data_IF_352094175307
#
_entry.id   IF_352094175307
#
_cell.length_a   1.000
_cell.length_b   1.000
_cell.length_c   1.000
_cell.angle_alpha   90.00
_cell.angle_beta   90.00
_cell.angle_gamma   90.00
#
_symmetry.space_group_name_H-M   'P 1'
#
loop_
_entity.id
_entity.type
_entity.pdbx_description
1 polymer ?
#
# COMPACT_ATOMS: atom_id res chain seq x y z
N UNK A 1 74.48 8.65 -0.32
CA UNK A 1 73.94 9.57 -1.58
C UNK A 1 73.27 8.70 -2.78
N UNK A 2 71.88 8.46 -2.28
CA UNK A 2 70.65 7.39 -3.22
C UNK A 2 69.59 8.40 -3.04
N UNK A 3 68.81 9.42 -4.27
CA UNK A 3 68.00 9.74 -4.52
C UNK A 3 66.40 8.34 -5.12
N UNK A 4 65.77 8.19 -3.55
CA UNK A 4 64.83 7.34 -4.67
C UNK A 4 63.41 8.21 -4.29
N UNK A 5 62.86 7.68 -6.18
CA UNK A 5 62.05 8.23 -6.72
C UNK A 5 60.10 8.23 -5.65
N UNK A 6 59.84 9.85 -5.27
CA UNK A 6 58.77 9.66 -4.80
C UNK A 6 57.94 10.05 -6.48
N UNK A 7 57.40 8.59 -6.99
CA UNK A 7 55.96 9.20 -8.02
C UNK A 7 55.32 7.91 -7.99
N UNK A 8 54.32 7.41 -7.32
CA UNK A 8 53.49 6.42 -8.17
C UNK A 8 52.40 6.63 -7.08
N UNK A 9 51.90 7.15 -6.02
CA UNK A 9 50.82 7.53 -4.90
C UNK A 9 50.00 8.30 -5.31
N UNK A 10 49.95 9.20 -6.53
CA UNK A 10 49.10 9.95 -6.69
C UNK A 10 48.11 9.78 -7.71
N UNK A 11 48.25 7.92 -8.53
CA UNK A 11 47.29 7.97 -9.71
C UNK A 11 46.22 6.69 -9.00
N UNK A 12 46.46 6.23 -7.81
CA UNK A 12 45.79 5.56 -6.78
C UNK A 12 44.88 6.24 -6.74
N UNK A 13 44.87 7.26 -6.03
CA UNK A 13 43.48 8.08 -5.32
C UNK A 13 42.79 8.89 -6.02
N UNK A 14 42.93 9.04 -7.47
CA UNK A 14 42.66 9.36 -8.84
C UNK A 14 41.41 8.24 -9.19
N UNK A 15 41.64 7.20 -9.02
CA UNK A 15 40.88 5.76 -10.40
C UNK A 15 39.61 5.60 -8.97
N UNK A 16 40.12 5.86 -7.33
CA UNK A 16 38.96 5.40 -6.63
C UNK A 16 37.55 6.37 -6.31
N UNK A 17 38.30 7.76 -6.39
CA UNK A 17 37.41 8.68 -6.54
C UNK A 17 36.36 8.85 -7.88
N UNK A 18 36.64 8.29 -9.10
CA UNK A 18 36.11 7.79 -10.10
C UNK A 18 35.19 6.58 -10.14
N UNK A 19 35.51 5.69 -9.51
CA UNK A 19 34.52 4.55 -9.43
C UNK A 19 33.58 4.62 -8.10
N UNK A 20 33.53 6.12 -7.18
CA UNK A 20 32.55 6.25 -6.24
C UNK A 20 31.49 7.03 -6.77
N UNK A 21 31.34 7.62 -8.45
CA UNK A 21 31.02 8.46 -9.39
C UNK A 21 29.74 7.93 -9.28
N UNK A 22 30.08 6.34 -10.41
CA UNK A 22 28.99 5.74 -10.93
C UNK A 22 28.64 4.50 -10.10
N UNK A 23 28.44 4.79 -8.87
CA UNK A 23 27.04 3.60 -7.91
C UNK A 23 26.30 5.51 -7.83
N UNK A 24 25.71 5.83 -8.86
CA UNK A 24 24.33 6.54 -8.73
C UNK A 24 23.52 5.63 -8.49
N UNK A 25 22.96 5.53 -7.38
CA UNK A 25 21.27 5.49 -7.30
C UNK A 25 20.87 6.33 -7.74
N UNK A 26 20.05 6.00 -8.66
CA UNK A 26 18.77 6.15 -9.14
C UNK A 26 18.23 6.40 -7.94
N UNK A 27 17.87 6.85 -6.87
CA UNK A 27 16.99 7.19 -6.51
C UNK A 27 15.45 7.88 -7.09
N UNK A 28 15.05 6.04 -7.17
CA UNK A 28 13.59 6.58 -7.67
C UNK A 28 12.89 7.86 -6.39
N UNK A 29 13.17 8.78 -6.97
CA UNK A 29 12.39 10.07 -6.10
C UNK A 29 10.57 9.56 -6.42
N UNK A 30 9.64 8.93 -5.93
CA UNK A 30 8.47 8.20 -5.98
C UNK A 30 8.26 9.55 -5.46
N UNK A 31 6.97 10.70 -6.48
CA UNK A 31 6.90 11.78 -5.72
C UNK A 31 6.11 11.76 -4.16
N UNK A 32 7.02 12.18 -3.17
CA UNK A 32 6.16 12.20 -2.08
C UNK A 32 5.36 13.10 -1.97
N UNK A 33 4.20 12.27 -2.06
CA UNK A 33 3.08 13.29 -1.58
C UNK A 33 2.89 14.09 -0.10
N UNK A 34 2.95 15.05 -0.46
CA UNK A 34 3.41 16.00 1.26
C UNK A 34 2.46 15.10 2.09
N UNK A 35 2.87 14.82 3.40
CA UNK A 35 1.88 14.61 4.68
C UNK A 35 0.37 15.96 4.76
N UNK A 36 -0.82 15.63 4.40
CA UNK A 36 -1.66 16.92 4.68
C UNK A 36 -1.68 16.88 6.60
N UNK A 37 -1.24 18.23 6.84
CA UNK A 37 -1.49 18.99 7.40
C UNK A 37 -2.86 19.80 6.53
N UNK A 38 -4.61 19.23 6.97
CA UNK A 38 -5.74 19.41 6.62
C UNK A 38 -5.59 19.31 4.95
N UNK A 39 -6.11 18.13 4.56
CA UNK A 39 -6.32 18.36 2.95
C UNK A 39 -7.26 19.36 2.52
N UNK A 40 -7.56 20.20 1.69
CA UNK A 40 -8.31 20.85 1.44
C UNK A 40 -9.56 20.28 1.06
N UNK A 41 -10.62 21.15 1.45
CA UNK A 41 -11.35 20.63 1.55
C UNK A 41 -11.94 20.82 -0.11
N UNK A 42 -12.40 19.13 -0.61
CA UNK A 42 -12.59 19.23 -1.87
C UNK A 42 -14.06 20.81 -2.23
N UNK A 43 -13.60 21.86 -3.51
CA UNK A 43 -14.69 22.56 -3.67
C UNK A 43 -16.18 22.12 -3.64
N UNK A 44 -16.77 22.73 -3.58
CA UNK A 44 -18.19 22.37 -3.71
C UNK A 44 -18.52 21.69 -5.16
N UNK A 45 -18.83 20.67 -5.40
CA UNK A 45 -19.43 20.34 -6.57
C UNK A 45 -20.80 20.69 -7.06
N UNK A 46 -20.64 21.71 -8.35
CA UNK A 46 -22.03 22.67 -8.80
C UNK A 46 -22.28 22.19 -9.86
N UNK A 47 -21.87 21.93 -11.19
CA UNK A 47 -22.17 21.53 -12.18
C UNK A 47 -21.85 19.94 -12.70
N UNK A 48 -22.76 19.10 -13.08
CA UNK A 48 -22.48 17.46 -13.12
C UNK A 48 -22.14 17.62 -14.52
N UNK A 49 -20.76 17.49 -15.52
CA UNK A 49 -20.25 17.42 -16.13
C UNK A 49 -19.65 15.90 -17.33
N UNK A 50 -20.82 14.69 -16.61
CA UNK A 50 -20.43 13.73 -16.97
C UNK A 50 -20.98 13.43 -18.65
N UNK A 51 -21.27 13.89 -19.41
CA UNK A 51 -21.83 14.16 -20.97
C UNK A 51 -20.12 14.88 -21.44
N UNK A 52 -19.33 15.49 -20.68
CA UNK A 52 -18.19 16.31 -20.91
C UNK A 52 -17.14 15.46 -20.94
N UNK A 53 -17.18 14.18 -20.22
CA UNK A 53 -15.75 13.65 -20.14
C UNK A 53 -15.82 12.10 -20.36
N UNK A 54 -15.27 11.67 -21.49
CA UNK A 54 -15.22 10.33 -21.84
C UNK A 54 -14.25 9.66 -20.72
N UNK A 55 -14.77 8.95 -20.12
CA UNK A 55 -14.18 7.50 -19.64
C UNK A 55 -14.34 6.06 -20.59
N UNK A 56 -12.75 6.30 -20.43
CA UNK A 56 -12.20 4.87 -21.15
C UNK A 56 -11.99 3.72 -20.80
N UNK A 57 -13.36 3.26 -20.53
CA UNK A 57 -13.65 1.49 -20.03
C UNK A 57 -12.64 0.73 -20.87
N UNK A 58 -12.35 0.86 -22.20
CA UNK A 58 -12.00 -0.11 -22.95
C UNK A 58 -10.66 -0.66 -22.59
N UNK A 59 -10.05 0.78 -22.27
CA UNK A 59 -8.46 0.58 -21.29
C UNK A 59 -8.39 0.32 -19.79
N UNK A 60 -9.51 0.34 -19.08
CA UNK A 60 -9.59 0.08 -17.82
C UNK A 60 -8.93 -1.32 -17.47
N UNK A 61 -8.16 -0.69 -16.25
CA UNK A 61 -7.15 -2.23 -15.89
C UNK A 61 -7.14 -2.30 -14.40
N UNK A 62 -6.91 -3.61 -14.23
CA UNK A 62 -7.13 -3.91 -12.62
C UNK A 62 -5.62 -3.82 -12.47
N UNK A 63 -5.38 -2.86 -11.31
CA UNK A 63 -3.60 -3.06 -10.71
C UNK A 63 -3.51 -3.60 -9.65
N UNK A 64 -2.10 -3.70 -9.39
CA UNK A 64 -1.58 -3.98 -8.11
C UNK A 64 -1.16 -2.75 -7.30
N UNK A 65 -0.61 -2.67 -5.90
CA UNK A 65 -0.03 -1.77 -5.62
C UNK A 65 0.72 -0.87 -5.59
N UNK A 66 1.42 -1.31 -7.29
CA UNK A 66 2.02 -0.06 -8.05
C UNK A 66 2.13 0.08 -9.27
N UNK A 67 0.10 0.14 -9.63
CA UNK A 67 -0.51 0.44 -10.53
C UNK A 67 -0.04 -0.12 -11.79
N UNK A 68 0.68 -1.57 -11.62
CA UNK A 68 0.71 -2.26 -12.94
C UNK A 68 -0.53 -3.25 -13.45
N UNK A 69 -0.55 -3.85 -14.18
CA UNK A 69 -1.96 -4.18 -14.70
C UNK A 69 -1.85 -5.95 -13.90
N UNK A 70 -2.60 -6.27 -13.53
CA UNK A 70 -2.28 -7.36 -12.98
C UNK A 70 -3.93 -7.92 -13.38
N UNK A 71 -3.59 -9.49 -13.69
CA UNK A 71 -4.59 -10.35 -14.68
C UNK A 71 -5.07 -11.67 -12.97
N UNK A 72 -4.32 -11.85 -12.50
CA UNK A 72 -4.70 -12.36 -11.25
C UNK A 72 -4.04 -11.73 -9.64
N UNK A 73 -4.93 -12.15 -8.75
CA UNK A 73 -4.70 -11.37 -7.32
C UNK A 73 -5.08 -12.50 -6.01
N UNK A 74 -4.27 -12.57 -5.25
CA UNK A 74 -4.44 -12.96 -4.21
C UNK A 74 -5.82 -12.17 -2.99
N UNK A 75 -6.55 -13.03 -2.20
CA UNK A 75 -7.49 -12.32 -1.33
C UNK A 75 -6.60 -11.87 0.09
N UNK A 76 -7.60 -10.60 -0.15
CA UNK A 76 -7.16 -9.11 0.45
C UNK A 76 -5.72 -9.03 0.10
N UNK A 77 -4.87 -9.42 -0.85
CA UNK A 77 -3.67 -8.17 -1.37
C UNK A 77 -4.81 -7.69 -2.47
N UNK A 78 -3.95 -6.37 -2.66
CA UNK A 78 -4.47 -4.90 -2.88
C UNK A 78 -4.79 -5.17 -4.55
N UNK A 79 -5.37 -4.48 -4.77
CA UNK A 79 -6.50 -4.29 -5.92
C UNK A 79 -7.09 -3.11 -6.60
N UNK A 80 -6.76 -2.50 -7.38
CA UNK A 80 -6.87 -1.07 -8.15
C UNK A 80 -7.64 -1.31 -9.28
N UNK A 81 -8.40 0.07 -9.40
CA UNK A 81 -9.20 0.03 -11.00
C UNK A 81 -8.08 1.73 -11.12
N UNK A 82 -7.46 1.63 -12.18
CA UNK A 82 -6.92 2.22 -13.04
C UNK A 82 -8.08 3.02 -14.49
N UNK A 83 -8.52 3.99 -14.27
CA UNK A 83 -9.44 4.44 -15.29
C UNK A 83 -8.96 5.92 -15.98
N UNK A 84 -8.95 5.55 -17.37
CA UNK A 84 -8.35 6.95 -18.53
C UNK A 84 -9.87 7.47 -18.29
N UNK A 85 -9.13 9.09 -18.80
CA UNK A 85 -10.58 10.24 -18.52
C UNK A 85 -10.24 11.01 -19.49
N UNK A 86 -10.67 11.90 -19.85
CA UNK A 86 -10.56 12.68 -20.61
C UNK A 86 -12.22 14.03 -21.15
N UNK A 87 -11.38 15.29 -20.99
CA UNK A 87 -12.64 16.13 -21.15
C UNK A 87 -12.76 16.48 -22.79
N UNK A 88 -13.41 16.63 -23.05
CA UNK A 88 -14.37 16.87 -24.96
C UNK A 88 -14.60 18.41 -24.83
N UNK A 89 -14.06 18.83 -24.21
CA UNK A 89 -14.67 20.50 -24.43
C UNK A 89 -13.66 21.18 -22.93
N UNK A 90 -14.39 22.47 -22.66
CA UNK A 90 -13.46 23.37 -21.35
C UNK A 90 -14.47 23.01 -20.36
N UNK A 91 -13.61 23.24 -19.04
CA UNK A 91 -14.04 22.92 -18.02
C UNK A 91 -13.89 23.66 -16.77
N UNK A 92 -14.40 24.11 -15.74
CA UNK A 92 -14.85 25.01 -15.28
C UNK A 92 -14.53 24.72 -13.69
N UNK A 93 -14.37 25.38 -12.85
CA UNK A 93 -14.42 25.48 -11.36
C UNK A 93 -15.46 24.71 -10.51
N UNK A 94 -15.61 24.20 -9.94
CA UNK A 94 -17.15 23.26 -9.29
C UNK A 94 -17.59 21.99 -11.16
N UNK A 95 -17.14 22.38 -11.96
CA UNK A 95 -17.48 20.91 -12.28
C UNK A 95 -16.98 19.77 -12.03
N UNK A 96 -18.41 18.49 -11.94
CA UNK A 96 -17.98 17.32 -11.69
C UNK A 96 -18.39 16.27 -12.81
N UNK A 97 -17.77 15.24 -12.36
CA UNK A 97 -18.24 13.78 -13.29
C UNK A 97 -17.99 12.57 -12.10
N UNK A 98 -18.53 12.12 -12.31
CA UNK A 98 -19.04 10.59 -11.29
C UNK A 98 -19.11 8.94 -11.77
N UNK A 99 -18.58 8.54 -11.65
CA UNK A 99 -18.18 7.19 -12.29
C UNK A 99 -18.65 5.81 -10.96
N UNK A 100 -18.59 4.98 -11.63
CA UNK A 100 -18.35 3.80 -10.00
C UNK A 100 -17.60 2.73 -10.68
N UNK A 101 -16.62 2.46 -9.58
CA UNK A 101 -15.15 2.05 -9.66
C UNK A 101 -15.21 0.41 -9.24
N UNK A 102 -16.46 -0.03 -8.99
CA UNK A 102 -16.87 -1.45 -8.31
C UNK A 102 -16.53 -2.95 -9.28
N UNK A 103 -15.88 -3.54 -8.72
CA UNK A 103 -15.24 -5.01 -9.39
C UNK A 103 -16.06 -6.12 -9.05
N UNK A 104 -17.20 -6.37 -9.43
CA UNK A 104 -18.10 -7.63 -9.22
C UNK A 104 -18.18 -8.61 -9.81
N UNK A 105 -17.91 -9.27 -9.64
CA UNK A 105 -18.12 -11.16 -9.92
C UNK A 105 -19.72 -11.67 -10.56
N UNK A 106 -19.33 -11.33 -11.80
CA UNK A 106 -20.32 -11.73 -12.76
C UNK A 106 -21.64 -12.85 -12.62
N UNK A 107 -20.66 -14.30 -11.78
CA UNK A 107 -21.07 -15.47 -11.55
C UNK A 107 -22.28 -15.73 -10.44
N UNK A 108 -21.96 -13.91 -9.37
CA UNK A 108 -23.00 -14.22 -8.18
C UNK A 108 -23.26 -12.65 -7.99
N UNK A 109 -23.03 -11.99 -8.69
CA UNK A 109 -23.33 -10.56 -8.40
C UNK A 109 -22.37 -9.80 -7.07
N UNK A 110 -21.47 -10.37 -6.43
CA UNK A 110 -20.99 -10.35 -5.05
C UNK A 110 -19.50 -9.41 -5.79
N UNK A 111 -19.51 -8.35 -4.77
CA UNK A 111 -17.75 -7.66 -4.97
C UNK A 111 -16.37 -8.36 -4.90
N UNK A 112 -15.55 -7.64 -5.72
CA UNK A 112 -14.71 -8.40 -5.31
C UNK A 112 -13.44 -7.41 -5.10
N UNK A 113 -14.12 -5.97 -5.04
CA UNK A 113 -13.00 -5.28 -4.75
C UNK A 113 -13.66 -4.63 -3.38
N UNK A 114 -13.38 -4.66 -2.40
CA UNK A 114 -13.69 -3.85 -1.16
C UNK A 114 -12.58 -2.01 -1.07
N UNK A 115 -13.46 -1.54 -1.37
CA UNK A 115 -12.55 -0.16 -1.24
C UNK A 115 -12.01 -0.24 -0.09
N UNK A 116 -11.10 0.83 -0.07
CA UNK A 116 -10.35 1.45 1.10
C UNK A 116 -10.22 2.82 1.12
N UNK A 117 -11.49 3.37 1.44
CA UNK A 117 -12.49 4.91 1.20
C UNK A 117 -11.29 5.90 1.92
N UNK A 118 -11.04 6.56 1.31
CA UNK A 118 -10.29 8.23 1.88
C UNK A 118 -11.66 9.16 2.25
N UNK A 119 -11.26 10.08 2.40
CA UNK A 119 -12.05 11.62 2.87
C UNK A 119 -12.19 12.10 1.36
N UNK A 120 -10.62 12.51 0.85
CA UNK A 120 -10.46 13.06 -0.66
C UNK A 120 -9.41 13.21 -0.97
N UNK A 121 -8.80 12.78 -2.53
CA UNK A 121 -7.81 12.57 -3.14
C UNK A 121 -7.51 13.95 -3.78
N UNK A 122 -5.92 14.10 -3.95
CA UNK A 122 -6.14 15.52 -5.09
C UNK A 122 -5.98 15.09 -6.92
N UNK A 123 -6.02 15.74 -7.73
CA UNK A 123 -6.03 15.77 -9.04
C UNK A 123 -4.63 16.58 -9.35
N UNK A 124 -4.20 15.72 -9.75
CA UNK A 124 -2.75 16.75 -9.60
C UNK A 124 -2.45 16.80 -11.32
N UNK A 125 -1.87 18.02 -11.60
CA UNK A 125 -1.16 18.23 -13.08
C UNK A 125 0.37 17.31 -13.40
N UNK A 126 0.39 17.57 -14.16
CA UNK A 126 2.31 16.82 -14.60
C UNK A 126 2.98 17.98 -14.46
N UNK A 127 2.58 19.26 -14.10
CA UNK A 127 3.72 20.04 -13.33
C UNK A 127 3.67 20.36 -11.68
N UNK A 128 2.45 19.16 -11.32
CA UNK A 128 2.89 19.07 -9.31
C UNK A 128 1.34 20.28 -9.21
N UNK A 129 0.64 20.53 -10.15
CA UNK A 129 -0.04 21.64 -9.83
C UNK A 129 -1.93 20.62 -9.56
N UNK A 130 -2.33 21.38 -8.09
CA UNK A 130 -4.18 20.33 -7.74
C UNK A 130 -4.48 21.36 -8.92
N UNK A 131 -5.25 21.00 -9.72
CA UNK A 131 -6.57 20.95 -10.47
C UNK A 131 -8.09 20.63 -10.16
N UNK A 132 -7.88 19.98 -9.24
CA UNK A 132 -9.41 19.08 -9.04
C UNK A 132 -9.30 18.28 -7.60
N UNK A 133 -10.55 17.95 -7.44
CA UNK A 133 -10.21 16.97 -6.09
C UNK A 133 -11.48 15.96 -5.98
N UNK A 134 -10.74 14.59 -5.69
CA UNK A 134 -11.63 13.66 -6.05
C UNK A 134 -12.22 12.66 -4.44
N UNK A 135 -13.51 12.54 -4.68
CA UNK A 135 -13.70 11.55 -3.74
C UNK A 135 -14.13 9.57 -4.05
N UNK A 136 -13.73 9.19 -3.17
CA UNK A 136 -14.41 7.53 -3.11
C UNK A 136 -15.24 7.25 -2.20
N UNK A 137 -16.61 6.69 -2.64
CA UNK A 137 -17.23 6.10 -1.58
C UNK A 137 -17.27 4.88 -1.00
N UNK A 138 -18.05 4.09 0.19
CA UNK A 138 -17.65 2.55 0.32
C UNK A 138 -18.47 2.03 -0.64
N UNK A 139 -19.54 2.40 -1.55
CA UNK A 139 -20.82 2.55 -2.35
C UNK A 139 -19.68 2.18 -4.07
N UNK A 140 -18.60 2.81 -3.97
CA UNK A 140 -17.56 2.31 -5.27
C UNK A 140 -17.95 3.56 -6.12
N UNK A 141 -18.61 4.73 -5.57
CA UNK A 141 -18.91 5.94 -6.42
C UNK A 141 -17.69 6.74 -6.63
N UNK A 142 -17.29 7.25 -7.43
CA UNK A 142 -15.66 8.25 -7.32
C UNK A 142 -16.65 9.22 -7.92
N UNK A 143 -16.38 10.45 -6.93
CA UNK A 143 -16.64 11.35 -7.88
C UNK A 143 -15.47 12.49 -7.99
N UNK A 144 -15.49 13.45 -9.04
CA UNK A 144 -13.75 14.26 -9.45
C UNK A 144 -14.49 15.48 -9.22
N UNK A 145 -14.22 16.71 -8.78
CA UNK A 145 -14.58 18.01 -8.90
C UNK A 145 -13.03 18.87 -9.68
N UNK A 146 -13.79 19.93 -10.15
CA UNK A 146 -12.46 20.10 -10.73
C UNK A 146 -12.43 22.28 -10.10
N UNK A 147 -11.43 22.00 -9.97
CA UNK A 147 -10.80 23.75 -9.22
C UNK A 147 -10.94 24.83 -10.12
N UNK A 148 -10.39 26.13 -9.86
CA UNK A 148 -10.10 27.10 -10.71
C UNK A 148 -9.02 27.16 -11.87
N UNK A 149 -8.19 26.20 -11.80
CA UNK A 149 -7.39 25.95 -12.14
C UNK A 149 -6.89 25.12 -13.62
N UNK A 150 -7.98 24.17 -13.71
CA UNK A 150 -8.40 23.68 -14.90
C UNK A 150 -8.47 24.69 -15.40
N UNK A 151 -9.20 26.02 -15.73
CA UNK A 151 -9.42 26.48 -16.36
C UNK A 151 -8.17 27.69 -17.72
N UNK A 152 -7.12 27.11 -17.21
CA UNK A 152 -5.88 27.48 -17.80
C UNK A 152 -5.75 26.12 -19.77
N UNK A 153 -6.64 25.80 -19.28
CA UNK A 153 -7.00 24.93 -20.80
C UNK A 153 -7.64 24.50 -21.31
N UNK A 154 -8.03 23.85 -22.67
CA UNK A 154 -9.04 23.64 -23.25
C UNK A 154 -10.10 22.65 -23.00
N UNK A 155 -9.02 21.50 -23.03
CA UNK A 155 -9.19 20.17 -22.65
C UNK A 155 -8.09 19.08 -21.33
N UNK A 156 -8.80 18.61 -21.07
CA UNK A 156 -7.74 17.66 -19.91
C UNK A 156 -7.72 16.32 -20.28
N UNK A 157 -7.00 15.70 -19.99
CA UNK A 157 -7.19 13.53 -19.79
C UNK A 157 -5.95 13.71 -18.73
N UNK A 158 -6.21 12.36 -18.10
CA UNK A 158 -6.03 12.21 -17.12
C UNK A 158 -6.01 10.53 -16.75
N UNK A 159 -6.05 10.19 -15.72
CA UNK A 159 -5.83 8.74 -15.04
C UNK A 159 -6.79 9.36 -13.55
N UNK A 160 -7.57 8.14 -13.30
CA UNK A 160 -7.88 7.75 -11.48
C UNK A 160 -7.80 6.92 -11.57
N UNK A 161 -6.67 6.32 -10.71
CA UNK A 161 -6.63 5.37 -9.87
C UNK A 161 -7.06 4.59 -8.44
N UNK A 162 -8.23 4.21 -8.22
CA UNK A 162 -8.53 3.79 -6.83
C UNK A 162 -8.06 2.20 -6.63
N UNK A 163 -7.85 2.48 -4.88
CA UNK A 163 -6.68 1.47 -4.76
C UNK A 163 -7.93 0.78 -3.75
N UNK A 164 -7.55 -0.75 -3.17
CA UNK A 164 -8.38 -1.19 -2.45
C UNK A 164 -8.27 -2.98 -2.23
N UNK A 165 -9.11 -3.57 -1.39
CA UNK A 165 -8.48 -4.92 -0.89
C UNK A 165 -9.42 -5.96 -1.99
N UNK A 166 -8.81 -6.91 -2.30
CA UNK A 166 -9.42 -7.55 -3.10
C UNK A 166 -9.45 -8.72 -2.28
N UNK A 167 -11.10 -8.98 -2.23
CA UNK A 167 -12.14 -9.67 -1.46
C UNK A 167 -12.56 -10.86 -2.24
N UNK A 168 -12.47 -12.62 -1.94
CA UNK A 168 -13.63 -13.55 -2.46
C UNK A 168 -14.54 -13.68 -2.64
N UNK A 169 -15.02 -13.44 -3.09
CA UNK A 169 -16.79 -13.98 -3.65
C UNK A 169 -17.54 -15.12 -4.09
N UNK A 170 -17.05 -16.00 -3.22
CA UNK A 170 -17.82 -17.49 -3.67
C UNK A 170 -16.69 -18.80 -3.03
N UNK A 171 -17.60 -19.93 -3.44
CA UNK A 171 -17.05 -20.97 -3.42
C UNK A 171 -15.86 -21.82 -5.03
N UNK A 172 -14.59 -21.77 -4.23
CA UNK A 172 -14.13 -22.26 -5.03
C UNK A 172 -13.53 -21.71 -6.51
N UNK A 173 -13.87 -21.18 -6.81
CA UNK A 173 -13.55 -20.69 -8.13
C UNK A 173 -12.30 -19.76 -8.63
N UNK A 174 -11.26 -20.21 -9.12
CA UNK A 174 -10.14 -20.03 -9.21
C UNK A 174 -10.39 -18.33 -10.22
N UNK A 175 -11.00 -18.73 -11.32
CA UNK A 175 -11.54 -17.66 -12.79
C UNK A 175 -12.68 -16.89 -12.76
N UNK A 176 -12.56 -15.77 -12.09
CA UNK A 176 -13.62 -14.78 -11.71
C UNK A 176 -13.59 -14.37 -13.55
N UNK A 177 -14.91 -14.09 -13.79
CA UNK A 177 -15.05 -12.91 -14.80
C UNK A 177 -15.61 -11.92 -14.16
N UNK A 178 -15.24 -10.66 -14.12
CA UNK A 178 -15.50 -9.29 -13.30
C UNK A 178 -15.65 -8.40 -14.31
N UNK A 179 -16.82 -7.67 -13.97
CA UNK A 179 -17.41 -6.89 -14.29
C UNK A 179 -16.81 -4.92 -13.52
N UNK A 180 -16.33 -4.47 -14.17
CA UNK A 180 -15.25 -3.16 -13.74
C UNK A 180 -16.23 -1.93 -13.97
N UNK A 181 -17.06 -1.22 -13.12
CA UNK A 181 -17.55 -0.20 -13.04
C UNK A 181 -19.23 -0.62 -13.57
N UNK A 182 -19.37 -1.92 -13.84
CA UNK A 182 -20.41 -1.74 -14.91
C UNK A 182 -20.73 -1.93 -16.19
N UNK A 183 -19.13 -1.56 -16.57
CA UNK A 183 -19.16 -1.60 -17.98
C UNK A 183 -18.10 -2.50 -18.82
N UNK A 184 -17.37 -2.71 -18.57
CA UNK A 184 -16.08 -3.40 -18.75
C UNK A 184 -15.90 -5.12 -18.19
N UNK A 185 -15.92 -6.09 -18.84
CA UNK A 185 -15.59 -7.32 -18.58
C UNK A 185 -14.19 -7.29 -18.58
N UNK A 186 -13.93 -7.91 -17.42
CA UNK A 186 -11.93 -8.53 -17.44
C UNK A 186 -12.24 -10.11 -16.93
N UNK A 187 -10.81 -10.89 -17.08
CA UNK A 187 -10.93 -12.01 -16.70
C UNK A 187 -9.70 -11.63 -15.10
N UNK A 188 -10.38 -12.37 -13.83
CA UNK A 188 -9.33 -12.10 -12.81
C UNK A 188 -9.59 -14.04 -12.54
N UNK A 189 -8.30 -13.97 -12.32
CA UNK A 189 -7.73 -15.37 -11.35
C UNK A 189 -7.26 -14.60 -9.89
N UNK A 190 -8.26 -15.57 -9.15
CA UNK A 190 -8.31 -15.35 -7.93
C UNK A 190 -7.37 -16.04 -6.51
N UNK A 191 -6.10 -16.52 -6.52
CA UNK A 191 -5.63 -17.45 -5.91
C UNK A 191 -5.71 -17.12 -4.49
N UNK A 192 -6.03 -18.46 -4.56
CA UNK A 192 -6.46 -19.20 -2.84
C UNK A 192 -4.65 -19.23 -2.36
N UNK A 193 -4.63 -18.93 -1.30
CA UNK A 193 -3.08 -19.29 -0.51
C UNK A 193 -3.24 -20.96 -0.68
N UNK A 194 -2.20 -21.73 -1.32
CA UNK A 194 -2.04 -22.62 -0.81
C UNK A 194 -1.94 -23.57 0.59
N UNK A 195 -2.85 -24.01 1.18
CA UNK A 195 -2.47 -24.36 2.03
C UNK A 195 -1.14 -25.08 2.52
N UNK A 196 -0.02 -24.73 3.75
CA UNK A 196 1.09 -25.41 3.58
C UNK A 196 2.18 -25.06 3.58
N UNK A 197 2.30 -23.75 2.23
CA UNK A 197 3.39 -23.17 1.95
C UNK A 197 3.26 -21.35 2.92
N UNK A 198 4.20 -21.41 4.16
CA UNK A 198 3.97 -20.90 4.82
C UNK A 198 5.60 -19.82 4.21
N UNK A 199 5.29 -18.85 3.83
CA UNK A 199 6.40 -18.10 2.99
C UNK A 199 6.77 -16.64 4.35
N UNK A 200 8.16 -16.40 4.17
CA UNK A 200 8.73 -14.97 4.41
C UNK A 200 7.57 -13.74 4.08
N UNK A 201 7.11 -13.58 4.85
CA UNK A 201 5.96 -12.32 4.70
C UNK A 201 5.86 -10.86 4.84
N UNK A 202 5.24 -9.84 4.39
CA UNK A 202 5.13 -8.73 5.07
C UNK A 202 3.39 -7.91 4.69
N UNK A 203 2.60 -8.17 5.63
CA UNK A 203 1.63 -7.53 5.30
C UNK A 203 1.54 -6.28 6.61
N UNK A 204 -0.07 -5.39 5.49
CA UNK A 204 -0.37 -4.17 6.69
C UNK A 204 -1.97 -3.94 6.26
N UNK A 205 -2.59 -3.42 7.34
CA UNK A 205 -3.86 -2.66 7.18
C UNK A 205 -4.06 -1.55 7.56
N UNK A 206 -4.77 -0.24 7.16
CA UNK A 206 -5.49 0.40 8.24
C UNK A 206 -6.74 -0.41 9.38
N UNK A 207 -6.29 0.26 10.67
CA UNK A 207 -6.96 -0.19 12.00
C UNK A 207 -8.03 0.82 12.31
N UNK A 208 -7.88 2.14 11.34
CA UNK A 208 -8.73 3.25 11.96
C UNK A 208 -10.60 2.83 11.70
N UNK A 209 -11.18 1.84 11.44
CA UNK A 209 -12.66 1.67 10.80
C UNK A 209 -13.11 0.95 12.26
N UNK A 210 -12.82 0.59 13.03
CA UNK A 210 -13.14 -0.26 14.08
C UNK A 210 -13.74 0.91 15.39
N UNK A 211 -12.76 2.08 15.52
CA UNK A 211 -13.04 2.93 16.47
C UNK A 211 -13.82 4.16 16.84
N UNK A 212 -14.98 4.75 16.48
CA UNK A 212 -15.10 6.40 16.27
C UNK A 212 -14.11 6.79 16.83
N UNK A 213 -13.63 6.64 18.09
CA UNK A 213 -12.12 7.21 18.94
C UNK A 213 -10.90 7.10 18.49
N UNK A 214 -10.56 6.30 17.15
CA UNK A 214 -9.82 5.85 16.57
C UNK A 214 -8.32 6.02 17.66
N UNK A 215 -7.52 5.00 17.73
CA UNK A 215 -6.48 5.13 18.51
C UNK A 215 -5.40 5.24 17.08
N UNK A 216 -4.61 6.50 17.34
CA UNK A 216 -3.80 7.03 16.50
C UNK A 216 -2.53 5.93 16.48
N UNK A 217 -2.18 5.62 17.53
CA UNK A 217 -1.01 4.96 17.82
C UNK A 217 -1.05 3.91 17.12
N UNK A 218 -2.27 3.21 16.62
CA UNK A 218 -2.56 1.39 16.19
C UNK A 218 -3.46 2.04 14.49
N UNK A 219 -2.65 3.24 14.20
CA UNK A 219 -3.43 3.69 13.03
C UNK A 219 -3.19 2.28 11.70
N UNK A 220 -1.86 2.08 11.76
CA UNK A 220 -1.47 1.19 10.96
C UNK A 220 -1.47 -0.23 11.18
N UNK A 221 -1.53 -1.26 11.31
CA UNK A 221 -1.15 -2.70 11.86
C UNK A 221 -0.50 -3.24 10.43
N UNK A 222 0.84 -3.27 10.99
CA UNK A 222 1.70 -4.46 10.11
C UNK A 222 1.66 -5.56 10.78
N UNK A 223 1.77 -6.86 9.88
CA UNK A 223 1.95 -7.90 9.94
C UNK A 223 3.10 -8.93 9.57
N UNK A 224 4.02 -9.41 10.16
CA UNK A 224 5.15 -10.61 9.69
C UNK A 224 5.15 -11.55 9.97
N UNK A 225 5.29 -12.49 9.04
CA UNK A 225 5.17 -14.20 8.85
C UNK A 225 6.61 -14.45 8.89
N UNK A 226 6.73 -15.31 10.10
CA UNK A 226 8.58 -15.95 10.14
C UNK A 226 7.83 -17.33 10.38
N UNK A 227 8.35 -18.11 8.86
CA UNK A 227 8.46 -19.47 9.07
C UNK A 227 9.65 -20.17 9.41
N UNK A 228 9.20 -21.59 10.36
CA UNK A 228 10.25 -22.41 10.55
C UNK A 228 10.52 -23.31 9.42
N UNK A 229 9.61 -23.47 8.97
CA UNK A 229 10.08 -24.56 8.14
C UNK A 229 9.69 -26.22 8.70
N UNK A 230 10.47 -27.28 7.90
CA UNK A 230 10.21 -28.66 8.33
C UNK A 230 11.88 -28.61 9.78
N UNK A 231 12.11 -27.88 10.10
CA UNK A 231 13.46 -27.69 11.61
C UNK A 231 12.61 -26.45 12.33
N UNK A 232 12.52 -26.93 13.58
CA UNK A 232 12.94 -25.61 15.02
C UNK A 232 13.50 -24.76 14.38
N UNK A 233 13.25 -23.31 14.83
CA UNK A 233 13.97 -22.43 14.18
C UNK A 233 14.12 -21.65 15.70
N UNK A 234 15.37 -21.29 16.81
CA UNK A 234 15.83 -20.62 17.64
C UNK A 234 16.93 -19.18 17.22
N UNK A 235 16.42 -18.31 17.79
CA UNK A 235 17.48 -16.92 17.64
C UNK A 235 16.75 -16.33 16.40
N UNK A 236 15.74 -16.68 15.60
CA UNK A 236 15.23 -15.78 14.88
C UNK A 236 14.98 -14.53 15.01
N UNK A 237 15.12 -13.45 14.23
CA UNK A 237 14.72 -11.84 14.50
C UNK A 237 14.34 -11.73 13.51
N UNK A 238 13.09 -10.70 13.76
CA UNK A 238 12.88 -9.13 12.51
C UNK A 238 13.67 -7.98 12.64
N UNK A 239 13.77 -7.09 11.91
CA UNK A 239 13.89 -6.04 11.72
C UNK A 239 13.44 -5.09 10.79
N UNK A 240 12.31 -4.06 11.20
CA UNK A 240 11.56 -3.21 10.53
C UNK A 240 11.83 -2.07 10.97
N UNK A 241 11.88 -1.08 9.78
CA UNK A 241 12.65 0.35 9.76
C UNK A 241 11.58 1.30 8.87
N UNK A 242 11.04 2.14 9.18
CA UNK A 242 10.30 3.22 8.48
C UNK A 242 11.22 3.96 7.71
N UNK A 243 10.61 4.08 6.41
CA UNK A 243 11.53 4.73 5.65
C UNK A 243 11.89 6.24 5.82
N UNK A 244 13.10 6.59 5.43
CA UNK A 244 13.06 7.82 5.29
C UNK A 244 11.87 9.10 4.92
N UNK A 245 11.36 10.28 5.58
CA UNK A 245 10.51 10.87 5.19
C UNK A 245 8.88 10.10 5.29
N UNK A 246 8.70 8.84 5.80
CA UNK A 246 7.44 8.58 5.73
C UNK A 246 6.90 9.28 7.03
N UNK A 247 5.09 9.33 7.12
CA UNK A 247 4.13 10.13 7.75
C UNK A 247 3.57 9.44 8.71
N UNK A 248 4.54 8.33 9.15
CA UNK A 248 4.39 7.38 10.08
C UNK A 248 5.50 6.96 10.85
N UNK A 249 4.90 6.42 12.15
CA UNK A 249 6.27 5.76 12.65
C UNK A 249 5.56 4.90 13.60
N UNK A 250 6.41 4.56 14.72
CA UNK A 250 6.27 3.42 15.56
C UNK A 250 6.27 4.50 16.91
N UNK A 251 4.96 4.13 17.60
CA UNK A 251 4.86 4.51 19.35
C UNK A 251 5.37 3.06 20.07
N UNK A 252 6.76 3.42 20.89
CA UNK A 252 7.45 2.19 21.71
C UNK A 252 6.55 1.89 22.94
N UNK A 253 5.85 2.80 23.24
CA UNK A 253 5.05 1.41 24.36
C UNK A 253 3.97 1.10 23.80
N UNK A 254 3.34 1.72 22.47
CA UNK A 254 2.11 0.90 22.32
C UNK A 254 2.74 -0.84 21.55
N UNK A 255 3.79 -0.72 20.99
CA UNK A 255 4.26 -1.30 20.61
C UNK A 255 5.05 -2.56 21.44
N UNK A 256 5.69 -2.31 22.84
CA UNK A 256 6.17 -3.09 23.43
C UNK A 256 4.94 -3.83 24.17
N UNK A 257 4.16 -3.29 24.44
CA UNK A 257 2.54 -3.47 25.24
C UNK A 257 2.33 -4.66 23.98
N UNK A 258 1.98 -4.13 22.83
CA UNK A 258 0.82 -4.76 22.13
C UNK A 258 1.72 -5.71 21.40
N UNK A 259 3.22 -5.90 20.81
CA UNK A 259 3.51 -6.49 19.98
C UNK A 259 4.05 -7.77 20.88
N UNK A 260 4.42 -7.99 22.46
CA UNK A 260 5.01 -8.72 23.04
C UNK A 260 3.53 -9.66 23.41
N UNK A 261 2.61 -9.09 23.54
CA UNK A 261 0.99 -9.99 23.65
C UNK A 261 0.57 -10.46 22.55
N UNK A 262 0.92 -9.92 21.03
CA UNK A 262 0.06 -10.16 19.72
C UNK A 262 1.61 -11.16 19.48
N UNK A 263 1.96 -11.63 19.15
CA UNK A 263 2.82 -12.44 18.32
C UNK A 263 2.64 -13.80 19.05
N UNK A 264 2.32 -14.83 17.32
CA UNK A 264 1.56 -15.57 18.26
C UNK A 264 2.33 -17.09 17.20
N UNK A 265 1.68 -18.15 17.67
CA UNK A 265 2.27 -19.33 16.89
C UNK A 265 1.18 -19.97 16.25
N UNK A 266 1.40 -20.30 14.87
CA UNK A 266 0.20 -21.06 13.89
C UNK A 266 0.87 -21.99 13.65
N UNK A 267 0.27 -23.23 13.04
CA UNK A 267 0.67 -24.22 12.25
C UNK A 267 0.42 -24.14 10.84
N UNK A 268 -0.44 -23.14 10.19
CA UNK A 268 -0.44 -22.68 8.71
C UNK A 268 -1.86 -21.39 9.27
N UNK A 269 -0.41 -20.04 8.65
CA UNK A 269 -0.86 -18.81 8.72
C UNK A 269 -1.45 -18.63 7.48
N UNK A 270 -1.83 -19.14 6.43
CA UNK A 270 -2.11 -19.10 5.01
C UNK A 270 -4.11 -19.09 4.87
N UNK A 271 -4.61 -20.34 6.00
CA UNK A 271 -6.02 -20.69 6.32
C UNK A 271 -6.31 -19.47 6.84
N UNK A 272 -7.95 -19.58 6.89
CA UNK A 272 -8.95 -18.27 7.41
C UNK A 272 -8.96 -19.07 8.93
N UNK A 273 -8.52 -20.30 9.39
CA UNK A 273 -8.35 -20.74 10.88
C UNK A 273 -7.23 -20.31 11.43
N UNK A 274 -5.94 -20.54 10.86
CA UNK A 274 -4.44 -19.70 11.52
C UNK A 274 -4.58 -18.41 11.67
N UNK A 275 -5.60 -17.63 10.53
CA UNK A 275 -5.88 -15.53 10.65
C UNK A 275 -7.02 -16.11 11.72
N UNK A 276 -7.76 -16.97 11.93
CA UNK A 276 -8.97 -17.02 13.31
C UNK A 276 -7.92 -17.23 14.68
N UNK A 277 -6.96 -18.02 14.48
CA UNK A 277 -6.43 -18.01 15.85
C UNK A 277 -5.63 -16.74 16.67
N UNK A 278 -5.15 -16.09 15.81
CA UNK A 278 -4.67 -14.63 15.86
C UNK A 278 -5.66 -13.97 16.50
N UNK A 279 -7.09 -14.11 16.18
CA UNK A 279 -8.02 -13.11 16.96
C UNK A 279 -8.58 -14.10 17.74
N UNK A 280 -8.23 -14.89 17.93
CA UNK A 280 -8.96 -16.25 19.96
C UNK A 280 -7.78 -15.85 20.68
N UNK A 281 -7.71 -15.17 21.72
CA UNK A 281 -7.19 -14.94 22.57
C UNK A 281 -7.42 -16.04 23.64
N UNK A 282 -8.16 -16.99 23.37
CA UNK A 282 -8.60 -18.42 24.05
C UNK A 282 -7.27 -19.51 23.90
N UNK A 283 -6.69 -19.52 22.87
CA UNK A 283 -5.88 -20.70 22.35
C UNK A 283 -4.44 -20.69 23.00
N UNK A 284 -4.51 -19.17 23.52
CA UNK A 284 -3.12 -19.50 24.52
C UNK A 284 -1.92 -18.83 24.34
N UNK A 285 -1.48 -19.44 22.58
CA UNK A 285 -0.23 -19.28 21.74
C UNK A 285 0.60 -18.12 22.44
N UNK A 286 0.06 -17.04 23.26
CA UNK A 286 0.97 -15.85 23.30
C UNK A 286 1.95 -15.32 23.67
N UNK A 287 2.89 -14.69 23.37
CA UNK A 287 3.83 -14.19 23.55
C UNK A 287 5.56 -15.05 23.28
N UNK A 288 5.46 -15.28 21.69
CA UNK A 288 6.29 -15.39 21.38
C UNK A 288 7.95 -14.75 20.75
N UNK A 289 7.12 -12.93 21.50
CA UNK A 289 8.56 -12.35 21.42
C UNK A 289 9.37 -12.36 22.67
N UNK A 290 10.73 -12.71 22.68
CA UNK A 290 11.43 -12.85 23.63
C UNK A 290 12.10 -11.59 23.96
N UNK A 291 12.41 -10.71 22.80
CA UNK A 291 12.70 -9.70 23.53
C UNK A 291 12.37 -8.59 22.26
N UNK A 292 11.78 -7.29 22.61
CA UNK A 292 11.21 -5.81 21.47
C UNK A 292 12.59 -4.76 21.77
N UNK A 293 13.20 -4.24 20.60
CA UNK A 293 14.22 -2.91 21.04
C UNK A 293 12.75 -2.47 20.10
N UNK A 294 12.85 -0.97 20.59
CA UNK A 294 12.01 -0.04 19.52
C UNK A 294 12.59 1.57 19.77
N UNK A 295 12.72 1.81 18.42
CA UNK A 295 12.28 4.10 18.47
C UNK A 295 11.50 3.77 17.73
N UNK A 296 11.20 5.13 17.42
CA UNK A 296 10.41 5.88 16.50
C UNK A 296 10.72 5.44 14.47
N UNK A 297 11.40 4.94 14.67
CA UNK A 297 11.90 4.76 13.35
C UNK A 297 12.05 3.23 12.89
N UNK A 298 12.46 2.50 14.08
CA UNK A 298 12.53 0.94 14.30
C UNK A 298 12.29 0.14 15.05
N UNK A 299 12.02 -0.99 14.82
CA UNK A 299 11.48 -2.36 15.77
C UNK A 299 12.76 -3.31 15.51
N UNK A 300 12.43 -3.88 16.03
CA UNK A 300 13.61 -4.76 16.23
C UNK A 300 13.14 -6.75 17.48
N UNK A 301 12.44 -7.22 16.71
CA UNK A 301 11.60 -8.38 17.14
C UNK A 301 12.32 -9.68 17.63
N UNK A 302 12.70 -9.58 18.65
CA UNK A 302 13.73 -11.55 18.71
C UNK A 302 12.46 -12.85 19.35
N UNK A 303 12.20 -13.58 18.23
CA UNK A 303 11.61 -14.59 18.22
C UNK A 303 11.95 -15.29 19.57
N UNK A 304 11.16 -16.40 20.21
CA UNK A 304 11.44 -17.73 21.30
C UNK A 304 11.46 -18.68 20.10
N UNK A 305 11.41 -19.74 20.36
CA UNK A 305 11.55 -20.73 19.24
C UNK A 305 10.51 -21.01 18.32
N UNK A 306 10.83 -21.23 17.41
CA UNK A 306 9.63 -21.57 16.53
C UNK A 306 9.88 -23.08 15.78
N UNK A 307 8.79 -24.02 17.05
CA UNK A 307 8.64 -25.00 16.25
C UNK A 307 8.45 -25.35 15.00
N UNK A 308 9.25 -26.43 14.42
CA UNK A 308 8.81 -27.16 13.11
C UNK A 308 7.62 -27.51 12.82
N UNK A 309 7.63 -26.61 11.68
CA UNK A 309 5.53 -27.03 10.47
C UNK A 309 4.99 -25.86 11.33
N UNK A 310 5.70 -24.83 12.18
CA UNK A 310 5.26 -23.51 12.38
C UNK A 310 5.52 -22.39 11.94
N UNK A 311 4.88 -21.55 11.80
CA UNK A 311 5.21 -20.24 11.69
C UNK A 311 5.06 -18.88 13.39
N UNK A 312 6.28 -18.06 12.96
CA UNK A 312 5.20 -17.37 14.35
C UNK A 312 4.79 -16.26 13.35
N UNK A 313 3.65 -15.20 13.66
CA UNK A 313 3.24 -13.67 13.05
C UNK A 313 3.09 -12.96 14.27
N UNK A 314 3.67 -11.49 13.86
CA UNK A 314 4.15 -10.87 14.17
C UNK A 314 3.27 -9.45 14.01
N UNK A 315 2.63 -8.81 15.12
CA UNK A 315 1.99 -7.67 14.43
C UNK A 315 2.27 -6.20 15.49
N UNK A 316 2.86 -5.18 14.58
CA UNK A 316 3.40 -4.57 14.88
C UNK A 316 2.54 -3.21 14.52
N UNK A 317 2.05 -2.56 15.43
CA UNK A 317 1.06 -1.30 15.61
C UNK A 317 1.90 -0.33 14.87
N UNK A 318 1.28 1.04 14.29
CA UNK A 318 2.32 1.74 14.09
C UNK A 318 1.28 3.14 14.08
N UNK A 319 2.26 4.23 14.08
CA UNK A 319 1.22 5.82 14.27
C UNK A 319 1.45 6.42 13.23
N UNK A 320 0.21 6.97 13.02
CA UNK A 320 0.11 8.17 11.66
C UNK A 320 -0.18 9.18 12.63
N UNK A 321 0.42 10.38 12.08
CA UNK A 321 0.22 11.68 12.91
C UNK A 321 -1.05 12.33 13.11
N UNK A 322 -1.80 12.40 13.83
CA UNK A 322 -3.14 13.16 13.46
C UNK A 322 -4.33 12.55 12.84
N UNK A 323 -4.21 11.30 12.48
CA UNK A 323 -4.81 10.39 11.62
C UNK A 323 -5.75 9.98 13.02
N UNK A 324 -7.14 10.11 13.08
CA UNK A 324 -8.61 9.66 14.10
C UNK A 324 -8.93 8.66 13.56
N UNK A 325 -8.90 8.93 12.18
CA UNK A 325 -10.02 8.40 11.08
C UNK A 325 -9.92 7.63 10.05
N UNK A 326 -10.25 6.32 9.47
CA UNK A 326 -10.42 5.84 7.89
C UNK A 326 -9.64 7.26 6.94
N UNK A 327 -10.90 8.26 7.00
CA UNK A 327 -10.82 9.41 6.20
C UNK A 327 -9.56 10.49 6.53
N UNK A 328 -8.92 10.25 7.65
CA UNK A 328 -7.58 11.37 7.54
C UNK A 328 -6.56 10.78 7.27
N UNK A 329 -6.29 9.45 6.62
CA UNK A 329 -5.24 9.05 6.11
C UNK A 329 -5.31 8.82 4.92
N UNK A 330 -4.45 9.64 3.70
CA UNK A 330 -4.04 9.23 2.40
C UNK A 330 -2.98 9.60 2.09
N UNK A 331 -2.66 8.66 1.18
CA UNK A 331 -1.55 8.24 0.50
C UNK A 331 -0.76 7.22 0.44
N UNK A 332 0.87 6.63 0.31
CA UNK A 332 1.34 5.09 0.19
C UNK A 332 1.94 5.70 1.34
N UNK A 333 1.95 4.17 2.46
CA UNK A 333 3.25 3.92 3.22
C UNK A 333 3.51 2.72 3.23
N UNK A 334 4.79 2.87 2.58
CA UNK A 334 5.67 2.12 2.40
C UNK A 334 6.75 1.41 3.59
N UNK A 335 6.96 0.10 3.86
CA UNK A 335 7.43 -0.73 4.92
C UNK A 335 8.53 -1.62 4.64
N UNK A 336 9.32 -2.04 5.19
CA UNK A 336 10.38 -3.04 4.75
C UNK A 336 10.65 -3.81 5.94
N UNK A 337 10.56 -5.01 5.53
CA UNK A 337 11.28 -6.20 6.65
C UNK A 337 12.18 -6.83 6.58
N UNK A 338 13.35 -6.66 7.40
CA UNK A 338 14.89 -7.67 7.10
C UNK A 338 14.31 -8.98 8.14
N UNK A 339 14.83 -10.25 7.86
CA UNK A 339 14.73 -11.25 8.53
C UNK A 339 16.35 -11.59 9.33
N UNK A 340 16.07 -12.13 10.16
CA UNK A 340 17.48 -12.64 10.40
C UNK A 340 17.67 -14.33 11.32
N UNK A 341 17.41 -15.13 10.30
CA UNK A 341 17.50 -16.39 10.40
C UNK A 341 18.81 -17.30 10.55
N UNK A 342 18.74 -17.67 11.71
CA UNK A 342 19.91 -18.95 11.76
C UNK A 342 20.10 -19.77 10.68
N UNK A 343 21.49 -20.02 9.58
CA UNK A 343 21.29 -20.59 9.03
C UNK A 343 20.31 -20.57 7.64
N UNK A 344 19.84 -19.42 7.36
CA UNK A 344 18.97 -19.46 6.54
C UNK A 344 19.20 -17.66 5.73
N UNK A 345 19.68 -17.73 4.04
CA UNK A 345 19.65 -16.05 3.68
C UNK A 345 18.23 -16.20 3.38
N UNK A 346 17.40 -15.26 3.48
CA UNK A 346 16.28 -14.78 3.33
C UNK A 346 16.24 -13.14 3.07
N UNK A 347 15.50 -12.68 1.57
CA UNK A 347 15.81 -11.67 1.11
C UNK A 347 14.66 -10.17 1.70
N UNK A 348 14.65 -9.53 1.99
CA UNK A 348 14.01 -8.29 2.43
C UNK A 348 12.52 -8.16 2.19
N UNK A 349 11.68 -8.11 2.62
CA UNK A 349 10.24 -7.90 2.07
C UNK A 349 9.71 -6.92 2.21
N UNK A 350 9.47 -6.19 1.02
CA UNK A 350 8.90 -4.85 1.10
C UNK A 350 7.01 -4.48 1.12
N UNK A 351 6.45 -4.53 1.59
CA UNK A 351 4.60 -3.75 1.31
C UNK A 351 4.82 -2.58 1.79
N UNK A 352 3.94 -1.88 0.53
CA UNK A 352 3.12 -0.39 0.19
C UNK A 352 1.74 -0.90 0.42
N UNK A 353 1.43 -0.18 1.34
CA UNK A 353 -0.15 -0.08 1.76
C UNK A 353 -0.20 1.52 0.76
N UNK A 354 -1.65 1.54 0.19
CA UNK A 354 -2.05 2.45 -0.79
C UNK A 354 -4.04 2.55 -0.43
N UNK A 355 -4.35 3.82 -0.12
CA UNK A 355 -5.20 4.45 0.80
C UNK A 355 -6.12 5.51 0.11
N UNK A 356 -7.27 5.21 -0.70
CA UNK A 356 -8.44 5.99 -1.47
C UNK A 356 -7.95 5.62 -2.75
N UNK A 357 -7.82 6.88 -3.36
CA UNK A 357 -7.44 6.82 -4.49
C UNK A 357 -6.42 8.25 -5.01
N UNK A 358 -5.66 8.09 -6.32
CA UNK A 358 -4.89 9.26 -6.74
C UNK A 358 -4.97 9.62 -8.54
N UNK A 359 -4.83 10.86 -8.61
CA UNK A 359 -5.48 11.02 -10.15
C UNK A 359 -4.53 12.05 -10.50
N UNK A 360 -3.93 11.65 -12.03
CA UNK A 360 -3.16 12.77 -12.58
C UNK A 360 -4.29 13.33 -13.88
N UNK A 361 -3.45 14.46 -14.64
CA UNK A 361 -4.57 15.06 -15.26
C UNK A 361 -3.30 15.81 -16.15
N UNK A 362 -3.44 16.22 -17.20
CA UNK A 362 -3.03 16.86 -18.22
C UNK A 362 -3.38 17.71 -18.87
N UNK A 363 -3.01 18.89 -19.43
CA UNK A 363 -3.14 19.80 -20.12
C UNK A 363 -3.35 19.43 -21.47
N UNK A 364 -4.51 19.37 -22.59
CA UNK A 364 -3.98 19.38 -23.61
C UNK A 364 -4.23 20.78 -24.38
N UNK A 365 -2.88 21.41 -24.67
CA UNK A 365 -2.61 22.99 -25.81
C UNK A 365 -3.32 22.42 -26.96
N UNK A 366 -3.80 23.15 -27.62
CA UNK A 366 -4.35 23.22 -29.15
C UNK A 366 -3.49 24.02 -29.12
N UNK A 367 -2.45 24.32 -30.42
CA UNK A 367 -1.95 25.38 -30.76
C UNK A 367 -2.67 25.53 -31.98
#
# INVERSE_FOLDING_TARGET
MVAVKRRHLGAYLAAVALILSFLGFTQFVGAQVPAYADAPACPGAVTNVSDKVTLDWNNAQLVDQSDHEIHSVGDWWDLGVKLPWKSTGHVKAGDYFTYNANVVNQANGESVLRPNVARAFDVVSHDNIVVGCGTWGADGNVTVVFNDRVESAAQWYGTVTTHGLAQYSGPGGEHYVVTVGGKVTRNLEMTRRTPGEAHYQKDGWLNLTENEDGDENKAIMWRVIVPAGDAAVSGASIVDEVPAGSHWSFDCNTVNDYTKTHTYLVTDPTTSDGLRQVNDTSNGAFGNAAQIECTSTKVTVTLAEIPANQSAIILLPARVEGAKRAGDVLGEFANTVTFNVPGKTVEPVRKVLRYGATADAYAHQTF
#
